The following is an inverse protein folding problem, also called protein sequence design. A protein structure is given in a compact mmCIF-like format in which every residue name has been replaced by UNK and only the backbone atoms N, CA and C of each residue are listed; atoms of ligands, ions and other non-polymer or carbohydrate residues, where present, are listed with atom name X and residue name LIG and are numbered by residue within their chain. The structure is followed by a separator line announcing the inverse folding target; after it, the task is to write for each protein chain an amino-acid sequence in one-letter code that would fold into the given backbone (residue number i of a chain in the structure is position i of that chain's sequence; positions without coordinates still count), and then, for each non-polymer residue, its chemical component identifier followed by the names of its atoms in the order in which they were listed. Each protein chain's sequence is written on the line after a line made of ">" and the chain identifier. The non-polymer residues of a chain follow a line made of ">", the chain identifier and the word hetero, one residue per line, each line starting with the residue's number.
data_IF_242213076860
#
_entry.id   IF_242213076860
#
_cell.length_a   1.000
_cell.length_b   1.000
_cell.length_c   1.000
_cell.angle_alpha   90.00
_cell.angle_beta   90.00
_cell.angle_gamma   90.00
#
_symmetry.space_group_name_H-M   'P 1'
#
loop_
_entity.id
_entity.type
_entity.pdbx_description
1 polymer ?
#
# COMPACT_ATOMS: atom_id res chain seq x y z
N UNK A 1 21.57 -26.00 32.53
CA UNK A 1 19.98 -26.27 31.89
C UNK A 1 18.83 -24.84 31.64
N UNK A 2 19.68 -24.19 32.71
CA UNK A 2 19.15 -22.72 32.66
C UNK A 2 19.81 -21.83 31.83
N UNK A 3 20.74 -22.12 31.30
CA UNK A 3 20.81 -21.64 30.11
C UNK A 3 20.03 -21.90 29.03
N UNK A 4 19.75 -23.48 28.61
CA UNK A 4 19.10 -23.51 27.21
C UNK A 4 17.29 -23.04 27.80
N UNK A 5 17.08 -22.85 28.76
CA UNK A 5 15.65 -22.57 28.97
C UNK A 5 15.59 -21.05 29.11
N UNK A 6 17.02 -20.17 28.95
CA UNK A 6 16.98 -18.78 28.88
C UNK A 6 17.02 -18.22 27.21
N UNK A 7 17.59 -19.60 26.47
CA UNK A 7 17.67 -19.53 24.92
C UNK A 7 16.23 -19.85 24.90
N UNK A 8 16.23 -20.87 24.54
CA UNK A 8 14.33 -20.87 24.54
C UNK A 8 13.69 -19.81 24.29
N UNK A 9 13.73 -19.54 25.78
CA UNK A 9 13.11 -17.73 25.93
C UNK A 9 13.42 -16.73 25.49
N UNK A 10 14.22 -16.52 25.14
CA UNK A 10 14.73 -15.62 24.04
C UNK A 10 14.45 -15.97 22.43
N UNK A 11 14.83 -17.47 22.12
CA UNK A 11 14.28 -17.29 20.81
C UNK A 11 12.40 -17.30 20.46
N UNK A 12 11.78 -17.84 21.98
CA UNK A 12 10.35 -17.07 21.69
C UNK A 12 9.87 -16.15 21.46
N UNK A 13 10.58 -15.26 22.78
CA UNK A 13 10.24 -13.53 22.87
C UNK A 13 10.63 -13.10 21.23
N UNK A 14 11.71 -13.35 20.62
CA UNK A 14 12.21 -13.39 18.97
C UNK A 14 11.27 -13.40 18.25
N UNK A 15 10.56 -14.78 18.00
CA UNK A 15 9.57 -15.21 16.91
C UNK A 15 8.24 -14.35 17.37
N UNK A 16 8.22 -13.99 18.57
CA UNK A 16 6.71 -13.28 18.77
C UNK A 16 6.89 -12.04 18.56
N UNK A 17 7.55 -10.78 18.79
CA UNK A 17 8.32 -9.85 18.36
C UNK A 17 8.29 -9.48 16.35
N UNK A 18 9.00 -10.80 16.21
CA UNK A 18 8.72 -10.64 14.65
C UNK A 18 7.57 -10.80 14.38
N UNK A 19 6.61 -11.98 14.23
CA UNK A 19 4.95 -11.92 14.53
C UNK A 19 4.19 -10.71 14.60
N UNK A 20 4.62 -9.84 15.81
CA UNK A 20 3.63 -8.58 15.82
C UNK A 20 4.39 -7.96 14.93
N UNK A 21 5.66 -7.52 14.62
CA UNK A 21 6.12 -6.40 13.93
C UNK A 21 5.49 -6.87 12.00
N UNK A 22 5.06 -8.50 12.03
CA UNK A 22 5.29 -8.76 10.43
C UNK A 22 3.24 -8.29 10.16
N UNK A 23 2.52 -8.24 11.25
CA UNK A 23 1.35 -8.02 11.31
C UNK A 23 1.17 -6.62 11.31
N UNK A 24 1.66 -5.77 12.10
CA UNK A 24 1.74 -4.51 11.87
C UNK A 24 2.07 -3.89 10.57
N UNK A 25 2.95 -4.66 10.04
CA UNK A 25 3.47 -4.47 8.19
C UNK A 25 1.98 -4.98 7.56
N UNK A 26 1.77 -5.75 7.53
CA UNK A 26 0.62 -6.19 6.84
C UNK A 26 -0.82 -5.13 7.15
N UNK A 27 -1.30 -4.85 8.18
CA UNK A 27 -2.20 -3.66 8.62
C UNK A 27 -1.96 -2.84 8.01
N UNK A 28 -0.94 -2.06 8.01
CA UNK A 28 -0.20 -1.00 6.94
C UNK A 28 -0.61 -1.05 5.85
N UNK A 29 -0.12 -2.15 5.30
CA UNK A 29 0.22 -1.88 4.08
C UNK A 29 -1.53 -2.13 3.48
N UNK A 30 -2.13 -2.82 4.37
CA UNK A 30 -3.81 -2.69 3.75
C UNK A 30 -4.06 -1.88 3.52
N UNK A 31 -4.02 -0.98 4.69
CA UNK A 31 -4.58 0.55 4.97
C UNK A 31 -4.06 1.43 3.77
N UNK A 32 -2.98 1.51 3.43
CA UNK A 32 -2.13 1.60 2.24
C UNK A 32 -2.87 1.60 0.73
N UNK A 33 -3.29 0.22 1.05
CA UNK A 33 -3.81 -0.15 -0.61
C UNK A 33 -5.46 0.63 -0.53
N UNK A 34 -5.69 0.48 0.46
CA UNK A 34 -7.36 1.33 1.06
C UNK A 34 -7.09 2.65 0.58
N UNK A 35 -6.02 3.20 0.90
CA UNK A 35 -6.43 4.79 0.55
C UNK A 35 -5.90 4.68 -0.72
N UNK A 36 -4.83 4.07 -1.41
CA UNK A 36 -4.43 4.55 -2.72
C UNK A 36 -5.67 3.90 -3.75
N UNK A 37 -6.81 3.31 -3.12
CA UNK A 37 -7.51 2.91 -4.34
C UNK A 37 -8.87 3.73 -4.18
N UNK A 38 -9.05 5.04 -3.22
CA UNK A 38 -9.73 6.19 -2.89
C UNK A 38 -8.92 7.28 -3.89
N UNK A 39 -7.72 6.93 -3.81
CA UNK A 39 -6.84 8.15 -4.46
C UNK A 39 -7.00 7.82 -5.96
N UNK A 40 -6.88 6.64 -6.24
CA UNK A 40 -7.27 6.18 -7.82
C UNK A 40 -8.62 6.76 -8.44
N UNK A 41 -9.45 6.35 -7.50
CA UNK A 41 -11.09 7.22 -8.02
C UNK A 41 -11.52 8.56 -7.72
N UNK A 42 -10.68 9.06 -6.70
CA UNK A 42 -10.63 10.25 -7.01
C UNK A 42 -10.42 11.46 -8.47
N UNK A 43 -8.87 10.85 -8.64
CA UNK A 43 -7.54 11.11 -9.73
C UNK A 43 -8.59 10.90 -11.21
N UNK A 44 -9.26 10.08 -11.14
CA UNK A 44 -9.74 9.52 -12.13
C UNK A 44 -11.30 10.16 -12.42
N UNK A 45 -12.01 10.65 -11.34
CA UNK A 45 -13.20 11.62 -11.45
C UNK A 45 -12.92 12.96 -11.91
N UNK A 46 -11.68 13.65 -11.11
CA UNK A 46 -11.12 14.79 -11.55
C UNK A 46 -10.31 14.86 -13.20
N UNK A 47 -9.52 13.73 -13.81
CA UNK A 47 -9.37 13.45 -15.11
C UNK A 47 -10.55 13.79 -15.88
N UNK A 48 -11.74 13.11 -15.55
CA UNK A 48 -12.82 12.94 -16.38
C UNK A 48 -14.01 14.43 -16.30
N UNK A 49 -13.66 15.35 -15.11
CA UNK A 49 -14.10 16.62 -15.39
C UNK A 49 -13.15 17.54 -16.20
N UNK A 50 -11.86 17.35 -15.96
CA UNK A 50 -11.18 18.29 -16.86
C UNK A 50 -11.17 17.65 -18.44
N UNK A 51 -11.25 16.94 -18.54
CA UNK A 51 -11.89 15.95 -20.07
C UNK A 51 -12.94 16.99 -20.34
N UNK A 52 -13.99 16.59 -20.32
CA UNK A 52 -15.16 17.68 -19.94
C UNK A 52 -14.91 19.19 -20.43
N UNK A 53 -14.08 19.47 -19.14
CA UNK A 53 -14.04 21.17 -19.96
C UNK A 53 -13.32 21.42 -20.66
N UNK A 54 -12.03 20.69 -20.81
CA UNK A 54 -11.38 21.26 -21.89
C UNK A 54 -11.87 20.78 -23.57
N UNK A 55 -12.48 19.30 -23.47
CA UNK A 55 -13.58 19.66 -24.70
C UNK A 55 -14.58 21.33 -24.74
N UNK A 56 -14.74 21.48 -24.00
CA UNK A 56 -15.95 22.22 -23.98
C UNK A 56 -14.87 24.07 -23.84
N UNK A 57 -13.98 23.83 -23.78
CA UNK A 57 -12.93 25.13 -23.68
C UNK A 57 -13.30 25.62 -22.73
N UNK A 58 -13.50 25.27 -21.27
CA UNK A 58 -13.89 26.08 -20.11
C UNK A 58 -12.24 25.78 -19.35
N UNK A 59 -11.71 24.55 -19.78
CA UNK A 59 -10.49 24.27 -19.34
C UNK A 59 -9.40 24.33 -19.65
N UNK A 60 -8.31 24.81 -19.47
CA UNK A 60 -7.01 24.91 -20.21
C UNK A 60 -6.43 23.18 -20.33
N UNK A 61 -5.70 23.61 -21.68
CA UNK A 61 -5.27 22.03 -21.90
C UNK A 61 -3.87 21.76 -20.70
N UNK A 62 -3.24 22.44 -20.26
CA UNK A 62 -2.39 22.62 -19.19
C UNK A 62 -3.13 21.59 -17.91
N UNK A 63 -4.42 22.11 -17.50
CA UNK A 63 -5.07 21.71 -15.99
C UNK A 63 -5.51 20.08 -16.97
N UNK A 64 -5.98 19.73 -17.64
CA UNK A 64 -6.13 18.59 -18.24
C UNK A 64 -5.06 17.71 -18.49
N UNK A 65 -4.02 17.98 -18.86
CA UNK A 65 -2.71 17.09 -18.89
C UNK A 65 -2.22 16.71 -17.65
N UNK A 66 -2.15 18.22 -16.42
CA UNK A 66 -2.12 17.30 -15.52
C UNK A 66 -2.89 16.94 -14.23
N UNK A 67 -3.95 16.86 -14.63
CA UNK A 67 -5.15 15.92 -14.41
C UNK A 67 -5.20 14.28 -14.80
N UNK A 68 -4.21 14.18 -15.79
CA UNK A 68 -4.21 13.33 -16.79
C UNK A 68 -2.51 12.05 -15.66
N UNK A 69 -2.05 12.79 -15.30
CA UNK A 69 -0.68 12.75 -15.11
C UNK A 69 -0.94 12.18 -13.77
N UNK A 70 -1.50 13.26 -12.93
CA UNK A 70 -2.20 12.93 -11.76
C UNK A 70 -2.65 11.67 -11.36
N UNK A 71 -3.47 11.20 -12.88
CA UNK A 71 -4.23 9.75 -12.53
C UNK A 71 -3.28 8.73 -12.57
N UNK A 72 -2.44 8.68 -13.60
CA UNK A 72 -1.45 8.01 -14.03
C UNK A 72 -0.76 7.41 -13.03
N UNK A 73 -0.09 8.54 -12.27
CA UNK A 73 0.84 8.65 -10.98
C UNK A 73 -0.39 8.02 -9.87
N UNK A 74 -1.09 8.05 -9.51
CA UNK A 74 -2.61 7.68 -8.65
C UNK A 74 -2.55 6.00 -8.62
N UNK A 75 -2.40 5.72 -10.03
CA UNK A 75 -2.13 4.19 -10.46
C UNK A 75 -1.03 3.43 -10.43
N UNK A 76 -0.19 4.18 -10.56
CA UNK A 76 1.87 3.59 -10.19
C UNK A 76 1.40 3.13 -8.73
N UNK A 77 0.91 4.52 -7.92
CA UNK A 77 0.63 4.11 -6.35
C UNK A 77 -0.05 2.88 -5.70
N UNK A 78 -0.70 2.90 -6.43
CA UNK A 78 -1.55 1.39 -6.09
C UNK A 78 -1.47 0.45 -6.60
N UNK A 79 -0.39 0.29 -7.58
CA UNK A 79 0.11 -1.21 -8.16
C UNK A 79 1.38 -1.33 -6.85
N UNK A 80 1.92 -0.20 -6.63
CA UNK A 80 3.23 -0.21 -5.63
C UNK A 80 2.22 -1.12 -4.20
N UNK A 81 1.56 -0.41 -3.94
CA UNK A 81 0.94 -0.65 -2.43
C UNK A 81 -0.22 -2.36 -2.10
N UNK A 82 -0.37 -2.47 -3.56
CA UNK A 82 -0.39 -3.90 -3.85
C UNK A 82 0.38 -4.99 -3.83
N UNK A 83 1.50 -4.46 -4.62
CA UNK A 83 2.81 -5.17 -4.07
C UNK A 83 3.15 -5.48 -2.85
N UNK A 84 3.22 -4.39 -2.05
CA UNK A 84 2.99 -4.20 -0.32
C UNK A 84 2.28 -4.92 0.18
N UNK A 85 0.97 -5.23 0.12
CA UNK A 85 0.14 -6.43 0.65
C UNK A 85 0.38 -7.81 0.08
N UNK A 86 1.17 -7.87 -0.48
CA UNK A 86 1.43 -9.18 -1.26
C UNK A 86 2.70 -9.91 -0.43
N UNK A 87 3.90 -8.89 -0.30
CA UNK A 87 5.10 -9.08 0.09
C UNK A 87 5.19 -9.09 1.27
N UNK A 88 4.03 -8.36 2.38
CA UNK A 88 3.79 -8.41 3.50
C UNK A 88 3.01 -9.55 4.23
N UNK A 89 1.99 -10.46 3.50
CA UNK A 89 1.26 -11.45 3.35
C UNK A 89 1.97 -12.85 3.50
N UNK A 90 2.94 -12.45 1.96
CA UNK A 90 4.22 -13.90 1.91
C UNK A 90 5.12 -13.71 3.21
N UNK A 91 5.50 -12.22 3.57
CA UNK A 91 6.36 -12.47 4.75
C UNK A 91 5.30 -13.16 6.10
N UNK A 92 4.21 -12.85 6.08
CA UNK A 92 3.41 -13.36 7.28
C UNK A 92 3.33 -14.89 7.28
N UNK A 93 3.11 -15.32 6.30
CA UNK A 93 3.04 -16.36 6.13
C UNK A 93 4.11 -17.55 6.44
N UNK A 94 5.55 -17.16 5.66
CA UNK A 94 6.80 -17.34 6.43
C UNK A 94 7.06 -17.47 7.53
N UNK A 95 6.91 -16.87 8.37
CA UNK A 95 7.12 -16.52 10.24
C UNK A 95 5.84 -17.67 10.26
N UNK A 96 4.74 -17.49 10.26
CA UNK A 96 3.61 -18.69 10.43
C UNK A 96 3.87 -20.02 10.49
N UNK A 97 4.59 -20.22 9.21
CA UNK A 97 5.35 -21.37 8.89
C UNK A 97 6.35 -21.87 9.86
N UNK A 98 7.25 -21.00 10.47
CA UNK A 98 8.11 -21.88 10.84
C UNK A 98 7.94 -21.96 12.76
#
# INVERSE_FOLDING_TARGET
>A
HRVKQLQLAEARSKITLQMKQALRTADDARRAYSTALKAVEMARENMRYAEVGYKEGVIPLLNYTMAQTAWMSAQDSLIDAQIRVLLSESKLKNILAL
#
